data_IF_532201349792
#
_entry.id   IF_532201349792
#
_cell.length_a   1.000
_cell.length_b   1.000
_cell.length_c   1.000
_cell.angle_alpha   90.00
_cell.angle_beta   90.00
_cell.angle_gamma   90.00
#
_symmetry.space_group_name_H-M   'P 1'
#
loop_
_entity.id
_entity.type
_entity.pdbx_description
1 polymer ?
#
# COMPACT_ATOMS: atom_id res chain seq x y z
N UNK A 1 -24.29 -28.97 -4.64
CA UNK A 1 -23.00 -29.74 -4.31
C UNK A 1 -23.12 -31.69 -3.79
N UNK A 2 -22.46 -32.13 -5.05
CA UNK A 2 -22.54 -33.78 -4.84
C UNK A 2 -21.03 -34.42 -4.65
N UNK A 3 -20.06 -33.53 -4.40
CA UNK A 3 -18.91 -33.53 -3.78
C UNK A 3 -18.20 -33.56 -2.72
N UNK A 4 -17.33 -34.06 -2.12
CA UNK A 4 -16.96 -34.82 -0.53
C UNK A 4 -16.60 -33.53 -0.16
N UNK A 5 -17.02 -33.45 1.40
CA UNK A 5 -16.56 -32.38 2.08
C UNK A 5 -15.20 -31.68 1.79
N UNK A 6 -14.13 -32.78 1.83
CA UNK A 6 -12.59 -32.49 1.80
C UNK A 6 -12.48 -32.15 0.32
N UNK A 7 -12.86 -32.21 -0.98
CA UNK A 7 -13.29 -31.98 -2.05
C UNK A 7 -13.65 -30.28 -2.07
N UNK A 8 -15.25 -29.97 -1.07
CA UNK A 8 -15.11 -28.77 -0.88
C UNK A 8 -14.25 -27.99 -0.45
N UNK A 9 -13.05 -28.33 0.42
CA UNK A 9 -12.51 -27.80 1.28
C UNK A 9 -11.03 -27.09 0.35
N UNK A 10 -10.78 -28.15 -0.75
CA UNK A 10 -9.36 -27.90 -1.62
C UNK A 10 -9.80 -26.93 -2.98
N UNK A 11 -11.32 -27.19 -3.07
CA UNK A 11 -11.52 -26.24 -4.12
C UNK A 11 -11.67 -24.60 -3.17
N UNK A 12 -11.85 -24.46 -2.40
CA UNK A 12 -11.59 -23.57 -1.59
C UNK A 12 -10.48 -22.93 -1.15
N UNK A 13 -9.33 -23.79 -0.34
CA UNK A 13 -7.86 -23.61 -0.78
C UNK A 13 -8.28 -23.31 -2.41
N UNK A 14 -8.14 -23.54 -3.20
CA UNK A 14 -7.55 -23.28 -4.74
C UNK A 14 -8.31 -21.92 -5.07
N UNK A 15 -9.08 -21.76 -4.59
CA UNK A 15 -10.25 -20.31 -5.12
C UNK A 15 -9.12 -19.12 -4.31
N UNK A 16 -8.82 -19.77 -3.35
CA UNK A 16 -8.24 -18.75 -2.01
C UNK A 16 -6.29 -18.67 -2.64
N UNK A 17 -6.18 -19.44 -3.05
CA UNK A 17 -4.85 -19.17 -3.68
C UNK A 17 -3.72 -19.55 -2.49
N UNK A 18 -4.13 -20.76 -1.82
CA UNK A 18 -3.60 -21.22 -0.50
C UNK A 18 -2.89 -23.34 -1.05
N UNK A 19 -3.37 -23.63 -2.20
CA UNK A 19 -2.55 -24.76 -2.48
C UNK A 19 -0.95 -24.68 -2.93
N UNK A 20 -0.51 -25.85 -2.47
CA UNK A 20 0.99 -25.95 -3.33
C UNK A 20 0.39 -26.24 -4.78
N UNK A 21 1.92 -25.70 -5.27
CA UNK A 21 1.99 -26.09 -6.73
C UNK A 21 1.77 -27.77 -7.29
N UNK A 22 2.08 -28.10 -6.56
CA UNK A 22 1.77 -30.12 -6.50
C UNK A 22 0.45 -30.53 -6.59
N UNK A 23 -0.34 -29.70 -5.61
CA UNK A 23 -1.62 -29.76 -5.34
C UNK A 23 -2.49 -28.91 -6.45
N UNK A 24 -2.40 -27.98 -6.64
CA UNK A 24 -2.91 -27.03 -7.85
C UNK A 24 -3.28 -27.84 -9.29
N UNK A 25 -2.01 -28.41 -9.26
CA UNK A 25 -1.65 -28.93 -10.96
C UNK A 25 -2.65 -30.07 -11.08
N UNK A 26 -2.74 -30.95 -9.58
CA UNK A 26 -3.68 -32.73 -9.42
C UNK A 26 -4.85 -32.12 -9.51
N UNK A 27 -5.53 -30.79 -8.68
CA UNK A 27 -7.26 -30.77 -9.03
C UNK A 27 -7.23 -29.68 -10.53
N UNK A 28 -6.62 -29.02 -11.07
CA UNK A 28 -6.51 -28.80 -12.34
C UNK A 28 -6.77 -29.90 -13.62
N UNK A 29 -5.91 -30.85 -13.16
CA UNK A 29 -6.49 -32.09 -14.09
C UNK A 29 -7.66 -33.11 -13.57
N UNK A 30 -8.22 -32.82 -12.14
CA UNK A 30 -8.99 -33.95 -11.47
C UNK A 30 -10.46 -32.85 -12.24
N UNK A 31 -10.36 -31.13 -12.09
CA UNK A 31 -11.53 -30.31 -12.42
C UNK A 31 -11.97 -30.59 -14.19
N UNK A 32 -10.56 -31.14 -15.27
CA UNK A 32 -10.93 -31.33 -16.50
C UNK A 32 -11.57 -32.91 -16.51
N UNK A 33 -11.49 -33.42 -15.54
CA UNK A 33 -11.85 -34.99 -15.88
C UNK A 33 -13.30 -34.83 -15.01
N UNK A 34 -13.57 -34.49 -13.64
CA UNK A 34 -14.64 -34.87 -13.02
C UNK A 34 -15.95 -33.64 -13.09
N UNK A 35 -16.80 -33.91 -14.44
CA UNK A 35 -17.87 -33.03 -14.14
C UNK A 35 -18.56 -32.33 -13.12
N UNK A 36 -19.04 -33.60 -11.92
CA UNK A 36 -19.45 -33.27 -11.33
C UNK A 36 -18.74 -32.09 -10.02
N UNK A 37 -17.33 -31.94 -10.22
CA UNK A 37 -16.26 -30.97 -9.68
C UNK A 37 -15.81 -30.05 -10.18
N UNK A 38 -16.19 -29.88 -11.31
CA UNK A 38 -15.98 -28.96 -11.89
C UNK A 38 -17.49 -27.40 -11.84
N UNK A 39 -18.64 -28.50 -11.46
CA UNK A 39 -19.78 -27.74 -11.16
C UNK A 39 -19.58 -27.67 -9.76
N UNK A 40 -19.11 -27.85 -8.85
CA UNK A 40 -19.32 -27.30 -7.30
C UNK A 40 -18.29 -26.35 -7.36
N UNK A 41 -17.09 -26.60 -8.15
CA UNK A 41 -16.44 -25.24 -8.64
C UNK A 41 -17.24 -24.02 -8.86
N UNK A 42 -17.81 -23.91 -10.00
CA UNK A 42 -18.32 -23.14 -10.26
C UNK A 42 -19.51 -22.52 -9.54
N UNK A 43 -20.35 -23.28 -9.06
CA UNK A 43 -21.13 -22.80 -7.57
C UNK A 43 -20.80 -21.99 -6.43
N UNK A 44 -19.39 -22.53 -6.38
CA UNK A 44 -18.57 -22.22 -4.79
C UNK A 44 -18.07 -20.90 -5.53
N UNK A 45 -17.42 -20.28 -6.76
CA UNK A 45 -17.03 -19.15 -7.06
C UNK A 45 -18.03 -18.35 -7.16
N UNK A 46 -19.05 -18.88 -7.52
CA UNK A 46 -20.11 -17.32 -7.50
C UNK A 46 -20.89 -16.82 -6.00
N UNK A 47 -21.10 -18.28 -5.18
CA UNK A 47 -21.00 -17.94 -4.01
C UNK A 47 -20.05 -17.36 -3.31
N UNK A 48 -19.10 -17.34 -3.26
CA UNK A 48 -17.15 -16.40 -3.01
C UNK A 48 -17.66 -15.17 -3.43
N UNK A 49 -17.92 -15.08 -4.54
CA UNK A 49 -18.06 -13.64 -5.57
C UNK A 49 -19.55 -12.85 -4.96
N UNK A 50 -20.35 -13.62 -4.74
CA UNK A 50 -21.73 -12.89 -3.71
C UNK A 50 -21.16 -12.21 -2.41
N UNK A 51 -20.73 -13.46 -1.70
CA UNK A 51 -20.43 -12.98 -0.22
C UNK A 51 -19.36 -11.75 -0.40
N UNK A 52 -18.52 -11.39 -1.21
CA UNK A 52 -17.33 -10.56 -0.82
C UNK A 52 -18.50 -9.19 -1.20
N UNK A 53 -19.41 -9.04 -2.26
CA UNK A 53 -20.52 -8.23 -2.62
C UNK A 53 -20.89 -7.73 -1.38
N UNK A 54 -21.28 -8.43 -0.85
CA UNK A 54 -22.05 -8.67 0.75
C UNK A 54 -21.18 -7.26 1.33
N UNK A 55 -19.92 -8.51 1.74
CA UNK A 55 -18.74 -8.08 2.73
C UNK A 55 -18.47 -6.05 2.44
N UNK A 56 -18.77 -6.22 1.16
CA UNK A 56 -17.73 -4.98 0.57
C UNK A 56 -19.02 -3.76 0.99
N UNK A 57 -20.57 -3.88 0.59
CA UNK A 57 -21.46 -3.45 0.55
C UNK A 57 -21.74 -2.75 2.21
N UNK A 58 -21.78 -3.87 2.94
CA UNK A 58 -21.41 -3.25 4.30
C UNK A 58 -20.87 -2.62 5.54
N UNK A 59 -19.05 -2.85 4.08
CA UNK A 59 -18.05 -1.96 4.68
C UNK A 59 -18.43 -0.78 4.40
N UNK A 60 -18.95 -0.52 2.87
CA UNK A 60 -18.87 1.22 2.53
C UNK A 60 -20.07 1.46 3.21
N UNK A 61 -21.18 0.37 3.77
CA UNK A 61 -22.62 1.67 4.78
C UNK A 61 -22.13 1.51 5.79
N UNK A 62 -20.98 1.26 6.60
CA UNK A 62 -20.57 1.81 7.91
C UNK A 62 -19.61 3.06 7.56
N UNK A 63 -19.11 2.77 6.30
CA UNK A 63 -17.39 4.16 6.20
C UNK A 63 -18.86 5.40 6.16
N UNK A 64 -20.38 5.22 5.08
CA UNK A 64 -20.68 6.38 5.26
C UNK A 64 -21.65 6.44 6.45
N UNK A 65 -21.92 5.82 7.13
CA UNK A 65 -22.64 6.20 8.66
C UNK A 65 -21.28 6.78 9.48
N UNK A 66 -20.22 6.43 9.33
CA UNK A 66 -19.37 6.71 9.76
C UNK A 66 -18.79 8.87 9.27
N UNK A 67 -19.06 8.58 7.89
CA UNK A 67 -18.93 10.22 7.40
C UNK A 67 -19.91 11.12 7.86
N UNK A 68 -21.21 10.67 7.76
CA UNK A 68 -22.28 11.32 8.81
C UNK A 68 -22.78 11.48 10.58
N UNK A 69 -21.72 10.86 10.45
CA UNK A 69 -21.29 11.33 12.06
C UNK A 69 -19.90 11.86 12.52
N UNK A 70 -19.50 12.63 11.68
CA UNK A 70 -18.68 13.28 12.06
C UNK A 70 -19.29 14.65 11.66
N UNK A 71 -19.36 15.69 12.54
CA UNK A 71 -20.24 17.03 13.22
C UNK A 71 -19.44 17.89 11.84
N UNK A 72 -19.83 19.01 11.14
CA UNK A 72 -19.68 19.65 9.55
C UNK A 72 -18.42 20.31 10.42
N UNK A 73 -17.44 20.63 10.14
CA UNK A 73 -15.98 21.14 10.97
C UNK A 73 -16.79 22.81 11.01
N UNK A 74 -17.43 23.21 11.61
CA UNK A 74 -17.88 24.66 11.84
C UNK A 74 -16.43 25.67 11.46
N UNK A 75 -16.85 26.21 10.61
CA UNK A 75 -16.06 27.73 10.58
C UNK A 75 -15.88 28.38 11.85
N UNK A 76 -14.36 28.23 12.04
CA UNK A 76 -13.93 28.89 13.44
C UNK A 76 -14.96 30.21 13.35
N UNK A 77 -15.93 30.81 13.59
CA UNK A 77 -15.92 31.86 14.77
C UNK A 77 -15.06 32.54 15.70
N UNK A 78 -14.21 32.79 15.53
CA UNK A 78 -13.23 34.14 15.98
C UNK A 78 -13.98 34.76 17.09
N UNK A 79 -14.83 34.35 18.06
CA UNK A 79 -14.84 35.23 19.34
C UNK A 79 -13.76 35.19 20.07
N UNK A 80 -13.08 36.07 20.05
CA UNK A 80 -12.21 36.06 21.51
C UNK A 80 -12.99 36.83 22.84
N UNK A 81 -13.77 36.05 23.38
CA UNK A 81 -14.03 35.98 25.14
C UNK A 81 -13.15 35.05 25.30
N UNK A 82 -12.17 34.96 26.15
CA UNK A 82 -11.76 33.87 26.88
C UNK A 82 -12.23 34.81 28.57
N UNK A 83 -13.10 33.74 29.30
CA UNK A 83 -13.09 34.26 30.45
C UNK A 83 -12.02 33.98 31.87
N UNK A 84 -11.83 34.73 32.87
CA UNK A 84 -10.53 34.51 33.52
C UNK A 84 -11.24 33.41 33.83
N UNK A 85 -9.86 32.22 33.38
CA UNK A 85 -9.94 30.76 34.28
C UNK A 85 -9.17 31.47 35.41
N UNK A 86 -10.73 31.46 36.43
CA UNK A 86 -9.77 31.00 38.13
C UNK A 86 -10.16 29.32 38.23
N UNK A 87 -8.88 28.97 38.48
CA UNK A 87 -7.97 27.99 38.33
C UNK A 87 -8.35 27.54 40.24
N UNK A 88 -9.54 26.82 40.62
CA UNK A 88 -9.72 26.48 41.69
C UNK A 88 -8.36 25.17 41.70
N UNK A 89 -7.89 25.37 42.86
CA UNK A 89 -6.70 24.19 43.90
C UNK A 89 -6.81 22.91 43.45
N UNK A 90 -7.92 22.31 42.89
CA UNK A 90 -8.87 21.40 42.83
C UNK A 90 -8.26 20.30 41.79
N UNK A 91 -8.14 21.52 40.53
CA UNK A 91 -8.26 21.13 39.15
C UNK A 91 -6.54 20.91 39.12
N UNK A 92 -5.65 21.27 39.48
CA UNK A 92 -4.37 21.32 39.49
C UNK A 92 -3.80 19.85 39.12
N UNK A 93 -4.38 18.46 39.59
CA UNK A 93 -4.01 17.31 39.09
C UNK A 93 -4.84 16.85 38.04
N UNK A 94 -5.65 17.51 37.01
CA UNK A 94 -5.96 16.99 35.96
C UNK A 94 -5.24 17.65 34.66
N UNK A 95 -4.77 18.73 35.41
CA UNK A 95 -4.15 19.87 33.68
C UNK A 95 -3.01 19.19 33.36
N UNK A 96 -2.24 17.62 34.33
CA UNK A 96 -0.58 17.46 34.13
C UNK A 96 -0.66 16.26 33.11
N UNK A 97 -2.08 15.50 33.10
CA UNK A 97 -2.45 14.48 32.33
C UNK A 97 -2.72 14.46 30.78
N UNK A 98 -3.50 15.76 30.79
CA UNK A 98 -3.56 16.29 29.29
C UNK A 98 -2.13 17.19 28.69
N UNK A 99 -1.00 17.67 29.44
CA UNK A 99 0.13 18.23 29.14
C UNK A 99 0.64 16.88 29.18
N UNK A 100 1.34 15.44 29.72
CA UNK A 100 1.60 14.15 29.86
C UNK A 100 1.23 13.78 28.16
N UNK A 101 0.01 13.55 27.64
CA UNK A 101 -0.90 13.19 26.44
C UNK A 101 -0.23 14.16 25.47
N UNK A 102 -0.40 15.57 25.70
CA UNK A 102 0.15 16.11 24.78
C UNK A 102 1.82 15.97 23.69
N UNK A 103 2.68 15.81 25.59
CA UNK A 103 3.84 15.67 25.11
C UNK A 103 4.19 14.03 24.42
N UNK A 104 3.81 12.94 25.42
CA UNK A 104 3.61 11.74 24.51
C UNK A 104 2.86 11.42 23.47
N UNK A 105 2.13 11.67 22.97
CA UNK A 105 1.48 12.11 21.41
C UNK A 105 2.54 12.54 20.70
N UNK A 106 3.12 14.13 21.18
CA UNK A 106 4.35 14.54 20.09
C UNK A 106 5.44 13.92 19.62
N UNK A 107 5.83 13.36 20.90
CA UNK A 107 6.68 11.86 20.43
C UNK A 107 6.40 10.86 19.49
N UNK A 108 5.34 10.23 20.09
CA UNK A 108 4.73 9.54 18.72
C UNK A 108 4.59 9.82 17.31
N UNK A 109 4.65 10.96 17.48
CA UNK A 109 4.16 11.63 16.10
C UNK A 109 5.99 12.11 15.42
N UNK A 110 6.49 12.19 16.34
CA UNK A 110 8.03 12.78 16.07
C UNK A 110 8.87 11.85 15.10
N UNK A 111 8.36 10.35 15.60
CA UNK A 111 9.24 9.24 15.18
C UNK A 111 8.48 8.84 13.67
N UNK A 112 6.82 9.25 13.68
CA UNK A 112 6.40 8.98 12.65
C UNK A 112 6.52 9.86 11.14
N UNK A 113 7.45 10.44 11.37
CA UNK A 113 7.94 11.63 10.54
C UNK A 113 8.44 10.69 9.03
N UNK A 114 7.53 10.49 8.15
CA UNK A 114 7.86 10.42 6.38
C UNK A 114 9.57 10.60 6.78
N UNK A 115 10.44 10.16 6.27
CA UNK A 115 11.80 9.98 6.48
C UNK A 115 12.49 10.86 4.74
N UNK A 116 11.29 11.38 4.45
CA UNK A 116 11.66 12.53 2.93
C UNK A 116 12.88 13.26 3.56
N UNK A 117 14.11 13.30 2.86
CA UNK A 117 14.91 14.37 3.05
C UNK A 117 14.60 15.87 3.17
N UNK A 118 14.71 16.93 3.52
CA UNK A 118 14.00 18.52 3.50
C UNK A 118 14.59 18.12 1.89
N UNK A 119 15.63 18.00 0.82
CA UNK A 119 16.23 18.41 0.11
C UNK A 119 15.08 17.71 -1.23
N UNK A 120 14.67 16.35 -0.75
CA UNK A 120 14.01 16.03 -1.77
C UNK A 120 12.79 16.44 -1.56
N UNK A 121 11.55 16.64 -0.18
CA UNK A 121 10.61 16.88 -0.09
C UNK A 121 9.73 17.86 -1.20
N UNK A 122 10.33 18.72 -1.83
CA UNK A 122 9.58 19.63 -2.90
C UNK A 122 9.19 19.00 -4.06
N UNK A 123 10.47 18.15 -4.84
CA UNK A 123 10.06 16.80 -5.75
C UNK A 123 9.37 16.53 -5.47
N UNK A 124 8.96 15.81 -4.10
CA UNK A 124 7.84 14.11 -4.07
C UNK A 124 6.53 15.03 -3.72
N UNK A 125 6.62 16.41 -3.31
CA UNK A 125 5.18 17.07 -2.81
C UNK A 125 4.01 17.22 -4.35
N UNK A 126 4.80 17.52 -5.59
CA UNK A 126 3.64 17.73 -6.64
C UNK A 126 3.73 17.25 -7.02
N UNK A 127 4.60 16.20 -7.77
CA UNK A 127 4.62 15.06 -8.82
C UNK A 127 4.76 14.03 -8.15
N UNK A 128 4.61 13.36 -7.16
CA UNK A 128 5.01 11.95 -6.84
C UNK A 128 3.93 10.92 -7.48
N UNK A 129 2.89 10.96 -7.66
CA UNK A 129 2.01 10.15 -7.59
C UNK A 129 1.27 10.50 -9.19
N UNK A 130 1.97 11.26 -10.03
CA UNK A 130 1.86 11.67 -11.49
C UNK A 130 3.10 10.76 -12.10
N UNK A 131 4.09 11.11 -11.93
CA UNK A 131 5.61 11.12 -12.47
C UNK A 131 6.57 9.51 -12.01
N UNK A 132 6.11 9.62 -10.88
CA UNK A 132 7.28 8.60 -10.09
C UNK A 132 6.65 7.09 -9.96
N UNK A 133 5.11 7.24 -9.75
CA UNK A 133 4.60 5.84 -10.16
C UNK A 133 4.03 5.69 -11.18
N UNK A 134 4.57 3.85 -11.93
CA UNK A 134 4.76 3.90 -12.67
C UNK A 134 4.05 2.80 -13.46
N UNK A 135 3.43 1.62 -12.25
CA UNK A 135 2.49 0.72 -12.07
C UNK A 135 1.41 1.33 -12.26
N UNK A 136 0.29 0.39 -12.86
CA UNK A 136 -1.19 0.96 -12.83
C UNK A 136 -1.36 0.38 -11.26
N UNK A 137 -2.05 1.58 -11.07
CA UNK A 137 -3.15 1.28 -9.28
C UNK A 137 -4.13 0.73 -9.92
N UNK A 138 -5.00 0.81 -11.08
CA UNK A 138 -5.99 0.28 -11.55
C UNK A 138 -6.78 -0.87 -10.80
N UNK A 139 -7.68 -0.25 -9.64
CA UNK A 139 -8.36 -1.55 -9.37
C UNK A 139 -9.56 -1.97 -10.19
N UNK A 140 -9.21 -2.46 -11.40
CA UNK A 140 -10.28 -2.93 -11.95
C UNK A 140 -10.16 -5.08 -12.19
N UNK A 141 -11.54 -5.40 -11.68
CA UNK A 141 -11.39 -6.84 -11.94
C UNK A 141 -11.48 -7.79 -12.58
N UNK A 142 -11.04 -6.81 -14.13
CA UNK A 142 -10.87 -7.92 -14.86
C UNK A 142 -9.36 -7.67 -14.85
N UNK A 143 -7.62 -6.97 -14.79
CA UNK A 143 -6.90 -7.11 -14.66
C UNK A 143 -6.44 -7.89 -13.26
N UNK A 144 -6.61 -9.17 -13.51
CA UNK A 144 -6.21 -10.30 -11.88
C UNK A 144 -4.80 -10.22 -12.26
N UNK A 145 -3.89 -9.77 -11.22
CA UNK A 145 -3.17 -10.21 -10.99
C UNK A 145 -1.70 -10.33 -11.93
N UNK A 146 -0.95 -9.91 -12.56
CA UNK A 146 0.22 -9.90 -13.05
C UNK A 146 1.64 -9.49 -12.04
N UNK A 147 1.05 -9.07 -11.00
CA UNK A 147 2.47 -8.69 -9.91
C UNK A 147 2.25 -9.87 -9.04
N UNK A 148 3.07 -10.81 -8.73
CA UNK A 148 3.41 -11.34 -7.27
C UNK A 148 3.04 -10.63 -5.86
N UNK A 149 2.89 -11.51 -5.09
CA UNK A 149 2.19 -10.92 -3.87
C UNK A 149 3.52 -10.16 -3.28
N UNK A 150 4.70 -10.41 -3.72
CA UNK A 150 5.77 -9.58 -3.14
C UNK A 150 5.96 -8.06 -4.20
N UNK A 151 5.94 -8.40 -5.31
CA UNK A 151 5.84 -7.24 -5.97
C UNK A 151 4.69 -6.23 -5.64
N UNK A 152 4.03 -6.51 -5.25
CA UNK A 152 2.35 -5.67 -5.07
C UNK A 152 3.03 -4.97 -3.12
N UNK A 153 3.55 -6.33 -2.63
CA UNK A 153 4.25 -5.03 -1.09
C UNK A 153 5.07 -4.78 -1.27
N UNK A 154 6.02 -4.38 -1.94
CA UNK A 154 7.23 -3.59 -2.47
C UNK A 154 6.74 -2.31 -2.91
N UNK A 155 5.89 -2.81 -3.94
CA UNK A 155 4.94 -1.06 -4.92
C UNK A 155 4.36 -0.58 -4.08
N UNK A 156 3.18 -1.18 -3.09
CA UNK A 156 2.37 -0.31 -2.13
C UNK A 156 3.17 0.86 -1.29
N UNK A 157 4.23 -0.14 -0.91
CA UNK A 157 4.95 0.36 0.62
C UNK A 157 5.89 1.70 -0.67
N UNK A 158 6.07 1.38 -1.72
CA UNK A 158 6.72 2.79 -2.28
C UNK A 158 5.64 3.52 -2.90
N UNK A 159 4.79 3.49 -2.93
CA UNK A 159 3.35 4.13 -3.60
C UNK A 159 3.03 5.03 -2.21
N UNK A 160 3.03 4.60 -1.04
CA UNK A 160 2.59 5.62 0.19
C UNK A 160 3.79 6.05 0.52
N UNK A 161 4.89 6.00 0.19
CA UNK A 161 6.23 6.95 0.23
C UNK A 161 7.43 6.29 1.45
N UNK A 162 6.90 5.06 2.03
CA UNK A 162 7.49 4.29 2.83
C UNK A 162 8.79 3.59 2.19
N UNK A 163 9.54 4.65 2.25
CA UNK A 163 11.18 4.63 1.31
C UNK A 163 11.94 3.59 1.76
N UNK A 164 12.09 3.70 2.93
CA UNK A 164 12.92 3.13 4.33
C UNK A 164 12.23 1.22 3.79
N UNK A 165 11.39 1.25 4.29
CA UNK A 165 10.65 -0.16 4.27
C UNK A 165 10.18 -0.53 3.16
N UNK A 166 10.15 0.28 1.67
CA UNK A 166 10.66 -0.46 0.27
C UNK A 166 11.63 -0.76 -0.08
N UNK A 167 12.86 -0.24 0.32
CA UNK A 167 14.26 -0.41 -0.12
C UNK A 167 14.58 -1.59 -0.13
N UNK A 168 14.56 -2.51 1.19
CA UNK A 168 14.91 -3.94 1.32
C UNK A 168 14.18 -4.94 0.39
N UNK A 169 12.74 -4.46 0.36
CA UNK A 169 11.51 -5.74 -0.59
C UNK A 169 11.92 -5.53 -1.91
N UNK A 170 12.46 -3.89 -2.24
CA UNK A 170 12.87 -3.41 -3.92
C UNK A 170 14.00 -4.35 -4.32
N UNK A 171 15.33 -4.67 -3.27
CA UNK A 171 16.57 -5.00 -3.40
C UNK A 171 16.12 -6.55 -3.82
N UNK A 172 15.62 -6.85 -2.68
CA UNK A 172 15.04 -8.59 -2.94
C UNK A 172 13.98 -8.39 -3.96
N UNK A 173 13.43 -7.98 -4.98
CA UNK A 173 13.12 -8.31 -6.11
C UNK A 173 13.81 -8.41 -7.36
N UNK A 174 14.80 -7.07 -7.15
CA UNK A 174 15.77 -7.08 -8.12
C UNK A 174 16.67 -8.11 -7.99
N UNK A 175 17.12 -8.63 -6.84
CA UNK A 175 18.37 -9.83 -7.18
C UNK A 175 17.42 -11.05 -7.38
N UNK A 176 16.73 -11.45 -6.91
CA UNK A 176 15.74 -12.47 -7.48
C UNK A 176 15.56 -13.06 -8.58
N UNK A 177 14.71 -11.66 -9.04
CA UNK A 177 13.60 -12.06 -10.49
C UNK A 177 14.43 -10.68 -11.42
N UNK A 178 15.17 -10.37 -11.07
CA UNK A 178 16.02 -8.71 -12.11
C UNK A 178 14.58 -7.96 -12.35
N UNK A 179 14.05 -7.62 -11.36
CA UNK A 179 12.71 -6.63 -11.89
C UNK A 179 13.62 -5.21 -11.91
N UNK A 180 13.34 -4.79 -13.08
CA UNK A 180 13.98 -3.76 -13.52
C UNK A 180 13.35 -2.13 -12.77
N UNK A 181 11.98 -2.26 -12.50
CA UNK A 181 10.95 -1.45 -12.17
C UNK A 181 11.50 -1.88 -11.04
N UNK A 182 11.21 -2.51 -10.10
CA UNK A 182 12.02 -2.69 -8.58
C UNK A 182 13.25 -1.97 -8.39
N UNK A 183 14.07 -2.06 -9.10
CA UNK A 183 15.25 -1.31 -9.05
C UNK A 183 15.23 0.36 -9.41
N UNK A 184 14.51 0.22 -10.17
CA UNK A 184 14.42 1.67 -10.74
C UNK A 184 13.45 2.63 -9.27
N UNK A 185 12.48 1.63 -8.62
CA UNK A 185 11.24 2.32 -7.64
C UNK A 185 12.72 2.56 -6.46
N UNK A 186 13.44 1.65 -6.26
CA UNK A 186 14.80 1.72 -5.19
C UNK A 186 15.90 3.02 -5.30
N UNK A 187 15.99 3.26 -6.56
CA UNK A 187 16.78 4.34 -7.11
C UNK A 187 16.14 5.57 -6.63
N UNK A 188 14.94 5.43 -6.82
CA UNK A 188 13.79 6.86 -5.97
C UNK A 188 13.93 6.82 -4.31
N UNK A 189 13.79 5.45 -3.96
CA UNK A 189 13.28 5.54 -2.77
C UNK A 189 14.76 5.99 -1.87
N UNK A 190 16.04 5.91 -2.26
CA UNK A 190 17.02 6.38 -2.46
C UNK A 190 17.63 7.38 -2.26
N UNK A 191 16.70 8.36 -3.33
CA UNK A 191 16.96 9.42 -3.68
C UNK A 191 16.02 10.56 -2.60
N UNK A 192 14.39 9.59 -2.21
CA UNK A 192 14.11 10.52 -1.39
C UNK A 192 14.17 10.57 0.41
N UNK A 193 14.81 9.31 0.66
CA UNK A 193 15.70 9.33 2.02
C UNK A 193 17.44 9.95 2.14
N UNK A 194 17.96 10.65 0.90
CA UNK A 194 18.47 11.65 0.86
C UNK A 194 19.95 10.64 0.57
N UNK A 195 19.43 9.58 0.49
CA UNK A 195 21.15 8.54 -0.01
C UNK A 195 21.47 8.99 -1.64
N UNK A 196 21.66 10.14 -1.98
CA UNK A 196 21.60 10.75 -3.74
C UNK A 196 22.96 9.43 -4.07
N UNK A 197 24.03 9.64 -3.24
CA UNK A 197 25.14 8.16 -3.97
C UNK A 197 24.52 7.19 -4.77
N UNK A 198 24.10 6.60 -3.81
CA UNK A 198 23.61 5.45 -4.31
C UNK A 198 22.39 4.79 -4.79
N UNK A 199 21.68 6.13 -5.13
CA UNK A 199 20.36 6.58 -6.81
C UNK A 199 20.95 6.74 -7.15
N UNK A 200 22.10 7.68 -7.11
CA UNK A 200 22.47 8.26 -8.98
C UNK A 200 23.44 6.74 -9.98
N UNK A 201 23.88 5.99 -9.15
CA UNK A 201 24.82 5.05 -9.20
C UNK A 201 23.48 3.92 -9.53
N UNK A 202 22.08 3.37 -8.92
CA UNK A 202 21.18 2.59 -9.32
C UNK A 202 20.49 3.24 -10.67
N UNK A 203 19.65 4.46 -10.53
CA UNK A 203 19.71 5.34 -11.46
C UNK A 203 20.47 5.39 -13.23
N UNK A 204 21.70 5.66 -12.96
CA UNK A 204 22.65 5.58 -14.11
C UNK A 204 23.17 4.29 -14.45
N UNK A 205 22.65 2.94 -13.77
CA UNK A 205 22.96 1.88 -14.48
C UNK A 205 22.86 1.06 -15.52
N UNK A 206 23.70 0.34 -15.86
CA UNK A 206 23.34 -0.19 -17.26
C UNK A 206 21.39 -0.64 -17.39
N UNK A 207 20.94 -1.80 -16.13
CA UNK A 207 19.51 -2.34 -16.27
C UNK A 207 18.76 -1.00 -16.39
N UNK A 208 18.67 0.36 -15.89
CA UNK A 208 18.09 1.05 -16.12
C UNK A 208 17.72 1.58 -17.62
N UNK A 209 19.44 1.71 -17.93
CA UNK A 209 19.98 2.25 -18.92
C UNK A 209 19.41 1.73 -20.62
N UNK A 210 19.19 -0.04 -20.29
CA UNK A 210 18.58 -0.58 -21.51
C UNK A 210 17.57 -0.21 -21.69
N UNK A 211 16.46 0.23 -20.65
CA UNK A 211 15.28 0.49 -20.72
C UNK A 211 14.60 1.73 -21.06
N UNK A 212 14.75 1.87 -22.42
CA UNK A 212 14.32 3.52 -22.92
C UNK A 212 13.40 4.49 -22.10
N UNK A 213 12.25 3.36 -21.69
CA UNK A 213 11.11 4.47 -20.77
C UNK A 213 11.89 4.47 -19.07
N UNK A 214 12.57 3.70 -18.84
CA UNK A 214 12.93 4.02 -17.43
C UNK A 214 14.13 5.29 -17.43
N UNK A 215 15.13 5.03 -18.95
CA UNK A 215 16.02 5.56 -18.78
C UNK A 215 15.75 7.07 -18.97
N UNK A 216 14.50 7.62 -20.21
CA UNK A 216 14.36 8.65 -20.10
C UNK A 216 13.43 9.54 -18.46
N UNK A 217 12.86 8.53 -17.66
CA UNK A 217 12.36 8.94 -16.71
C UNK A 217 13.83 9.13 -15.74
N UNK A 218 14.54 8.17 -15.38
CA UNK A 218 15.69 8.59 -14.12
C UNK A 218 16.28 9.67 -15.05
N UNK A 219 16.58 9.73 -16.41
CA UNK A 219 17.10 11.08 -16.26
C UNK A 219 16.56 12.45 -16.16
N UNK A 220 15.49 12.72 -16.28
CA UNK A 220 14.64 13.58 -15.84
C UNK A 220 14.45 13.80 -14.28
N UNK A 221 14.71 13.13 -13.83
CA UNK A 221 14.47 12.65 -12.11
C UNK A 221 15.84 13.64 -11.88
N UNK A 222 17.01 12.60 -12.14
CA UNK A 222 18.45 13.41 -11.87
C UNK A 222 18.26 15.02 -12.25
N UNK A 223 17.90 14.99 -13.53
CA UNK A 223 18.54 16.91 -13.99
C UNK A 223 17.40 17.66 -13.08
N UNK A 224 16.18 17.05 -12.80
CA UNK A 224 15.08 18.29 -11.37
C UNK A 224 15.63 18.22 -10.02
N UNK A 225 16.28 16.94 -9.83
CA UNK A 225 16.96 17.10 -8.07
C UNK A 225 18.46 17.60 -8.05
N UNK A 226 18.78 17.77 -9.09
CA UNK A 226 20.37 18.78 -9.21
C UNK A 226 19.69 20.50 -9.27
N UNK A 227 19.06 20.61 -10.13
CA UNK A 227 18.63 22.55 -9.79
C UNK A 227 18.69 23.11 -8.24
#
# INVERSE_FOLDING_TARGET
>A
MKSSQEDIGLLEAYLKGRLSPEEKSALEVRLANEADLNSDYSDLKVLLEGMRISVLENKLDMLKGLENSIPPVAPNENKNDSPPFFLSKKFWMAGIIIIFLAIFGWWIFKENKSHLSEESAPLFAEKFDREFILHSIERSADVLDSLTVEQKIAYDLYAIQEFEDAIPKLNQLWKIQNDTMAYFYMGISYLATGNTSEAEKILSDNAIISNAYLKQKADSILAEYKK
#
